data_IF_081767165465
#
_entry.id   IF_081767165465
#
_cell.length_a   1.000
_cell.length_b   1.000
_cell.length_c   1.000
_cell.angle_alpha   90.00
_cell.angle_beta   90.00
_cell.angle_gamma   90.00
#
_symmetry.space_group_name_H-M   'P 1'
#
loop_
_entity.id
_entity.type
_entity.pdbx_description
1 polymer ?
#
# COMPACT_ATOMS: atom_id res chain seq x y z
N UNK A 1 -3.95 5.44 5.92
CA UNK A 1 -5.33 4.91 5.11
C UNK A 1 -4.87 3.95 4.34
N UNK A 2 -5.09 2.54 4.02
CA UNK A 2 -4.18 1.87 2.43
C UNK A 2 -4.90 2.99 1.31
N UNK A 3 -3.82 2.91 0.36
CA UNK A 3 -4.41 2.93 -0.70
C UNK A 3 -5.24 1.91 -1.56
N UNK A 4 -5.46 0.49 -1.45
CA UNK A 4 -6.04 0.03 -1.93
C UNK A 4 -7.68 0.31 -1.78
N UNK A 5 -7.79 0.82 -0.38
CA UNK A 5 -9.04 1.20 -0.22
C UNK A 5 -9.92 2.47 -1.37
N UNK A 6 -9.30 2.95 -1.77
CA UNK A 6 -9.48 3.93 -3.20
C UNK A 6 -9.53 3.14 -4.19
N UNK A 7 -9.00 2.21 -4.71
CA UNK A 7 -9.10 1.13 -5.52
C UNK A 7 -10.35 0.44 -5.86
N UNK A 8 -10.97 0.31 -4.64
CA UNK A 8 -11.94 -0.53 -4.21
C UNK A 8 -13.42 -0.26 -5.08
N UNK A 9 -13.35 0.15 -6.21
CA UNK A 9 -14.67 0.30 -7.43
C UNK A 9 -15.57 -0.53 -7.17
N UNK A 10 -15.93 -1.81 -6.26
CA UNK A 10 -17.17 -2.82 -5.85
C UNK A 10 -18.34 -1.79 -5.64
N UNK A 11 -19.25 -2.09 -5.98
CA UNK A 11 -20.46 -1.08 -5.10
C UNK A 11 -20.50 -1.53 -3.49
N UNK A 12 -20.45 -0.54 -3.07
CA UNK A 12 -20.91 -0.27 -1.63
C UNK A 12 -19.31 -0.92 -1.09
N UNK A 13 -17.97 -0.76 -2.01
CA UNK A 13 -16.73 -0.85 -1.59
C UNK A 13 -16.59 0.31 -1.01
N UNK A 14 -14.83 0.30 -0.74
CA UNK A 14 -14.10 1.39 0.32
C UNK A 14 -13.99 2.60 -0.37
N UNK A 15 -13.99 2.77 -1.71
CA UNK A 15 -14.04 4.30 -2.17
C UNK A 15 -15.19 4.74 -2.58
N UNK A 16 -16.88 3.84 -2.49
CA UNK A 16 -17.92 4.42 -1.58
C UNK A 16 -17.69 5.19 -0.33
N UNK A 17 -17.51 4.51 0.45
CA UNK A 17 -17.74 4.70 1.76
C UNK A 17 -16.46 6.12 2.44
N UNK A 18 -15.44 5.88 1.60
CA UNK A 18 -14.82 7.08 1.36
C UNK A 18 -15.43 8.21 0.70
N UNK A 19 -16.03 8.35 -0.14
CA UNK A 19 -16.79 9.68 -0.88
C UNK A 19 -17.85 9.79 0.16
N UNK A 20 -18.56 8.71 1.10
CA UNK A 20 -20.04 8.82 1.64
C UNK A 20 -19.37 9.73 2.74
N UNK A 21 -18.19 9.19 3.68
CA UNK A 21 -17.67 10.23 5.12
C UNK A 21 -17.57 11.16 4.83
N UNK A 22 -16.64 11.62 3.57
CA UNK A 22 -15.99 13.31 3.19
C UNK A 22 -17.23 14.07 2.71
N UNK A 23 -18.61 13.65 1.96
CA UNK A 23 -19.45 14.46 1.37
C UNK A 23 -20.05 14.61 2.94
N UNK A 24 -20.50 13.80 3.40
CA UNK A 24 -21.39 14.25 5.30
C UNK A 24 -20.60 14.50 5.76
N UNK A 25 -19.32 15.12 5.88
CA UNK A 25 -18.74 15.63 6.72
C UNK A 25 -19.04 17.10 6.18
N UNK A 26 -18.73 17.16 4.93
CA UNK A 26 -18.77 18.32 4.25
C UNK A 26 -20.23 18.90 4.25
N UNK A 27 -20.99 18.33 4.62
CA UNK A 27 -22.38 18.93 4.66
C UNK A 27 -22.45 19.53 5.69
N UNK A 28 -22.18 18.69 6.96
CA UNK A 28 -22.29 18.84 8.41
C UNK A 28 -21.49 20.21 8.78
N UNK A 29 -20.32 20.42 8.29
CA UNK A 29 -19.63 21.70 8.47
C UNK A 29 -20.06 22.38 7.36
N UNK A 30 -20.78 22.80 6.57
CA UNK A 30 -21.19 23.58 6.12
C UNK A 30 -19.92 24.05 5.31
N UNK A 31 -19.24 23.45 4.12
CA UNK A 31 -18.21 23.56 3.12
C UNK A 31 -18.59 23.71 2.06
N UNK A 32 -18.11 24.58 1.37
CA UNK A 32 -18.28 24.91 0.01
C UNK A 32 -17.34 23.74 -1.38
N UNK A 33 -16.06 23.77 -0.30
CA UNK A 33 -15.56 22.75 -1.29
C UNK A 33 -14.82 22.15 0.21
N UNK A 34 -13.91 20.84 -0.35
CA UNK A 34 -12.81 20.38 0.68
C UNK A 34 -11.48 20.54 -0.32
N UNK A 35 -10.96 21.37 0.55
CA UNK A 35 -9.22 21.52 0.13
C UNK A 35 -8.34 20.95 0.86
N UNK A 36 -7.37 19.74 0.33
CA UNK A 36 -6.72 19.39 1.23
C UNK A 36 -5.41 20.02 1.31
N UNK A 37 -5.30 21.13 0.54
CA UNK A 37 -4.02 21.98 0.61
C UNK A 37 -3.97 23.13 1.30
N UNK A 38 -4.99 23.22 2.14
CA UNK A 38 -5.47 24.54 2.65
C UNK A 38 -5.23 24.23 4.45
N UNK A 39 -3.91 24.52 4.75
CA UNK A 39 -3.20 24.39 6.25
C UNK A 39 -4.04 24.64 7.52
N UNK A 40 -4.98 25.41 7.02
CA UNK A 40 -5.58 26.11 7.72
C UNK A 40 -6.89 25.46 8.54
N UNK A 41 -6.99 24.38 7.77
CA UNK A 41 -7.97 23.46 8.63
C UNK A 41 -7.68 21.71 8.73
N UNK A 42 -6.23 21.87 8.77
CA UNK A 42 -5.54 20.78 8.81
C UNK A 42 -6.32 20.02 9.95
N UNK A 43 -6.72 20.35 11.35
CA UNK A 43 -7.28 19.20 12.07
C UNK A 43 -8.68 19.14 11.79
N UNK A 44 -9.12 19.39 11.26
CA UNK A 44 -10.39 19.09 10.48
C UNK A 44 -10.65 18.44 9.65
N UNK A 45 -9.61 17.98 8.89
CA UNK A 45 -9.08 17.61 7.78
C UNK A 45 -8.62 16.62 8.66
N UNK A 46 -7.71 16.13 9.63
CA UNK A 46 -7.59 14.95 10.10
C UNK A 46 -8.85 14.31 11.15
N UNK A 47 -9.86 15.17 11.42
CA UNK A 47 -11.27 14.69 11.77
C UNK A 47 -12.24 13.77 10.56
N UNK A 48 -11.93 14.37 9.54
CA UNK A 48 -12.85 14.05 8.92
C UNK A 48 -12.17 12.95 8.13
N UNK A 49 -10.87 12.40 8.03
CA UNK A 49 -9.79 11.22 7.75
C UNK A 49 -10.43 10.17 8.94
N UNK A 50 -10.50 10.80 10.32
CA UNK A 50 -10.76 9.40 11.11
C UNK A 50 -12.27 9.37 11.10
N UNK A 51 -13.25 9.78 10.64
CA UNK A 51 -14.60 9.46 10.01
C UNK A 51 -14.48 8.48 9.28
N UNK A 52 -13.76 8.84 7.78
CA UNK A 52 -13.39 7.59 6.91
C UNK A 52 -12.99 6.78 7.33
N UNK A 53 -11.70 6.36 8.59
CA UNK A 53 -11.08 5.28 8.36
C UNK A 53 -12.21 4.91 9.65
N UNK A 54 -13.18 5.19 10.71
CA UNK A 54 -14.40 4.52 11.09
C UNK A 54 -15.27 3.87 10.29
N UNK A 55 -15.34 4.40 9.40
CA UNK A 55 -16.93 4.03 7.97
C UNK A 55 -16.08 3.18 7.72
N UNK A 56 -14.72 2.71 7.12
CA UNK A 56 -13.98 2.01 6.55
C UNK A 56 -13.87 0.37 7.30
N UNK A 57 -13.77 0.59 8.61
CA UNK A 57 -13.66 -0.44 9.52
C UNK A 57 -14.99 -1.09 9.80
N UNK A 58 -16.10 -0.04 9.92
CA UNK A 58 -17.53 -0.66 10.07
C UNK A 58 -18.22 -1.21 9.20
N UNK A 59 -17.51 -0.85 7.89
CA UNK A 59 -17.77 -1.47 6.67
C UNK A 59 -17.76 -2.58 6.00
N UNK A 60 -16.31 -3.21 6.74
CA UNK A 60 -15.30 -4.05 6.36
C UNK A 60 -14.89 -3.92 5.34
N UNK A 61 -14.83 -2.62 4.88
CA UNK A 61 -13.39 -2.19 3.57
C UNK A 61 -12.79 -2.05 3.60
N UNK A 62 -12.36 -2.05 5.31
CA UNK A 62 -10.70 -2.45 5.58
C UNK A 62 -10.55 -2.80 7.23
N UNK A 63 -9.46 -3.89 7.57
CA UNK A 63 -9.00 -3.91 9.20
C UNK A 63 -7.93 -3.32 9.41
N UNK A 64 -7.77 -2.62 10.53
CA UNK A 64 -6.56 -2.09 11.19
C UNK A 64 -5.81 -3.31 11.30
N UNK A 65 -4.13 -3.50 11.11
CA UNK A 65 -3.22 -4.03 11.24
C UNK A 65 -3.55 -4.74 12.79
N UNK A 66 -3.50 -5.92 12.54
CA UNK A 66 -2.81 -6.67 14.40
C UNK A 66 -1.22 -7.02 13.85
N UNK A 67 -0.26 -6.81 14.70
CA UNK A 67 1.26 -7.62 14.27
C UNK A 67 0.97 -8.01 15.01
N UNK A 68 2.51 -8.73 14.95
CA UNK A 68 2.93 -9.88 15.86
C UNK A 68 4.36 -10.01 15.41
N UNK A 69 5.36 -9.04 16.13
CA UNK A 69 6.94 -9.36 15.93
C UNK A 69 7.58 -9.99 16.39
N UNK A 70 8.41 -10.86 15.07
CA UNK A 70 8.68 -11.72 15.55
C UNK A 70 9.77 -11.90 16.23
N UNK A 71 10.02 -12.92 17.40
CA UNK A 71 11.27 -13.71 18.27
C UNK A 71 12.51 -13.11 17.67
N UNK A 72 12.67 -13.25 16.34
CA UNK A 72 14.03 -13.32 15.74
C UNK A 72 14.49 -12.05 15.20
N UNK A 73 13.66 -10.90 14.98
CA UNK A 73 13.76 -9.43 15.27
C UNK A 73 15.17 -9.14 16.50
N UNK A 74 15.98 -8.11 16.31
CA UNK A 74 16.77 -8.23 17.20
C UNK A 74 16.33 -6.88 17.93
N UNK A 75 16.85 -6.82 19.31
CA UNK A 75 16.14 -6.37 20.63
C UNK A 75 16.36 -4.92 20.12
N UNK A 76 17.36 -3.76 19.34
CA UNK A 76 16.87 -2.88 18.79
C UNK A 76 15.88 -2.35 18.05
N UNK A 77 15.88 -2.89 16.77
CA UNK A 77 14.63 -2.99 15.70
C UNK A 77 13.50 -3.50 16.62
N UNK A 78 13.43 -4.08 17.13
CA UNK A 78 11.92 -4.51 17.69
C UNK A 78 11.28 -3.52 19.03
N UNK A 79 12.36 -2.77 19.34
CA UNK A 79 11.60 -1.62 20.31
C UNK A 79 11.28 -0.33 18.95
N UNK A 80 12.29 0.02 17.99
CA UNK A 80 11.52 1.08 16.60
C UNK A 80 10.23 0.44 16.29
N UNK A 81 10.02 -0.91 16.04
CA UNK A 81 9.16 -1.48 15.18
C UNK A 81 7.78 -1.31 16.29
N UNK A 82 7.97 -1.30 17.85
CA UNK A 82 6.95 -1.30 19.09
C UNK A 82 6.72 0.27 18.84
N UNK A 83 7.44 0.90 18.69
CA UNK A 83 7.02 2.69 18.25
C UNK A 83 6.06 2.84 17.23
N UNK A 84 6.51 2.26 16.02
CA UNK A 84 5.69 2.42 14.36
C UNK A 84 4.48 1.78 14.67
N UNK A 85 4.50 0.42 15.24
CA UNK A 85 2.55 0.20 15.45
C UNK A 85 2.14 1.26 16.75
N UNK A 86 2.43 2.05 17.95
CA UNK A 86 1.48 2.83 18.64
C UNK A 86 1.42 3.95 17.18
N UNK A 87 2.26 4.77 16.88
CA UNK A 87 2.51 5.91 15.83
C UNK A 87 1.42 5.38 14.57
N UNK A 88 1.41 4.30 14.24
CA UNK A 88 0.62 4.24 13.10
C UNK A 88 -1.08 3.67 13.57
N UNK A 89 -1.10 3.51 15.25
CA UNK A 89 -2.22 3.56 16.12
C UNK A 89 -2.74 1.86 15.44
N UNK A 90 -2.06 0.61 15.08
CA UNK A 90 -1.78 -0.44 15.33
C UNK A 90 -1.79 -1.31 16.36
N UNK A 91 -2.37 -2.43 16.64
CA UNK A 91 -2.34 -3.70 17.40
C UNK A 91 -1.35 -4.66 18.07
N UNK A 92 -0.98 -4.91 18.95
CA UNK A 92 0.27 -5.92 18.88
C UNK A 92 -0.26 -7.63 19.36
N UNK A 93 -0.23 -8.15 18.69
CA UNK A 93 -1.03 -9.73 19.06
C UNK A 93 0.05 -10.38 19.68
N UNK A 94 -0.22 -11.63 20.98
CA UNK A 94 0.53 -12.28 21.86
C UNK A 94 1.33 -13.40 21.18
N UNK A 95 0.64 -13.60 19.77
CA UNK A 95 0.81 -15.18 18.83
C UNK A 95 0.28 -14.92 17.22
N UNK A 96 1.33 -15.32 16.42
CA UNK A 96 0.85 -14.94 15.26
C UNK A 96 -0.23 -15.64 14.60
N UNK A 97 -1.01 -16.46 15.31
CA UNK A 97 -2.20 -16.69 14.99
C UNK A 97 -3.64 -15.71 15.30
N UNK A 98 -3.28 -14.80 15.95
CA UNK A 98 -4.33 -14.06 16.24
C UNK A 98 -4.06 -12.59 15.44
N UNK A 99 -2.70 -12.66 14.36
CA UNK A 99 -2.15 -11.72 14.07
C UNK A 99 -2.97 -11.53 12.45
N UNK A 100 -3.07 -10.09 12.05
CA UNK A 100 -3.30 -10.09 10.94
C UNK A 100 -1.64 -9.80 9.86
N UNK A 101 -0.95 -10.02 10.50
CA UNK A 101 0.15 -9.43 10.00
C UNK A 101 1.64 -10.10 11.18
N UNK A 102 2.41 -10.81 10.31
CA UNK A 102 3.58 -11.95 10.90
C UNK A 102 4.85 -10.78 10.22
N UNK A 103 5.30 -10.20 11.32
CA UNK A 103 6.50 -9.37 10.59
C UNK A 103 7.84 -9.96 11.01
N UNK A 104 8.61 -10.17 10.04
CA UNK A 104 10.02 -10.99 10.21
C UNK A 104 11.23 -10.41 9.90
N UNK A 105 12.40 -10.28 10.29
CA UNK A 105 13.97 -9.53 9.81
C UNK A 105 14.09 -9.16 8.54
N UNK A 106 13.80 -7.49 8.17
CA UNK A 106 14.49 -7.38 7.11
C UNK A 106 15.03 -8.26 6.33
N UNK A 107 15.86 -7.89 5.04
CA UNK A 107 16.46 -8.88 4.35
C UNK A 107 18.35 -8.46 4.83
N UNK A 108 18.98 -9.78 4.69
CA UNK A 108 20.51 -9.04 5.29
C UNK A 108 21.50 -7.92 4.66
N UNK A 109 21.08 -7.67 3.76
CA UNK A 109 21.59 -6.38 2.95
C UNK A 109 20.94 -4.72 3.34
N UNK A 110 19.67 -4.94 3.87
CA UNK A 110 19.09 -3.78 4.26
C UNK A 110 19.89 -2.67 5.01
N UNK A 111 19.94 -1.39 4.56
CA UNK A 111 20.68 -0.48 5.04
C UNK A 111 20.19 0.20 6.49
N UNK A 112 18.58 -0.09 6.72
CA UNK A 112 18.22 0.34 8.05
C UNK A 112 17.42 1.52 7.67
N UNK A 113 17.29 1.81 5.89
CA UNK A 113 16.30 3.00 5.98
C UNK A 113 15.96 2.84 4.00
N UNK A 114 14.97 3.59 3.59
CA UNK A 114 14.33 3.52 2.24
C UNK A 114 15.22 3.61 1.02
N UNK A 115 16.64 4.13 1.30
CA UNK A 115 17.50 4.85 -0.05
C UNK A 115 17.31 3.81 -1.08
N UNK A 116 17.59 2.61 -0.52
CA UNK A 116 18.04 1.91 -1.56
C UNK A 116 16.95 1.13 -2.36
N UNK A 117 15.94 0.65 -1.70
CA UNK A 117 14.81 0.42 -2.32
C UNK A 117 14.32 1.17 -2.99
N UNK A 118 14.32 2.68 -3.09
CA UNK A 118 13.85 3.87 -3.91
C UNK A 118 15.01 4.09 -5.51
N UNK A 119 16.43 3.36 -4.92
CA UNK A 119 17.19 3.36 -6.22
C UNK A 119 16.95 2.89 -7.49
N UNK A 120 16.33 1.31 -6.92
CA UNK A 120 15.90 0.42 -7.93
C UNK A 120 14.80 0.09 -8.10
N UNK A 121 14.12 1.08 -8.85
CA UNK A 121 12.76 1.37 -9.08
C UNK A 121 12.09 0.82 -10.12
N UNK A 122 11.52 -0.02 -9.64
CA UNK A 122 10.91 -1.33 -10.38
C UNK A 122 9.40 -0.94 -10.44
N UNK A 123 9.05 -1.38 -11.02
CA UNK A 123 6.64 -1.47 -10.87
C UNK A 123 6.46 -1.80 -11.28
N UNK A 124 4.91 -2.55 -10.51
CA UNK A 124 3.73 -3.44 -11.06
C UNK A 124 2.88 -2.36 -12.20
N UNK A 125 2.31 -3.35 -12.94
CA UNK A 125 0.67 -2.75 -13.60
C UNK A 125 -0.63 -3.04 -12.23
N UNK A 126 -0.85 -1.83 -11.90
CA UNK A 126 -2.14 -2.57 -10.75
C UNK A 126 -3.45 -2.56 -11.66
N UNK A 127 -3.50 -1.54 -12.63
CA UNK A 127 -5.05 -1.42 -13.38
C UNK A 127 -4.75 -1.33 -14.65
N UNK A 128 -5.18 -1.17 -15.59
CA UNK A 128 -5.84 -1.27 -16.99
C UNK A 128 -6.60 -0.68 -17.64
N UNK A 129 -7.29 0.62 -18.82
CA UNK A 129 -7.96 1.01 -19.10
C UNK A 129 -7.68 1.36 -21.04
N UNK A 130 -7.87 0.56 -21.53
CA UNK A 130 -7.54 0.20 -22.86
C UNK A 130 -6.09 0.17 -22.97
N UNK A 131 -5.59 1.64 -23.98
CA UNK A 131 -4.15 1.57 -24.14
C UNK A 131 -3.64 2.34 -22.44
N UNK A 132 -3.93 2.73 -21.66
CA UNK A 132 -3.67 3.46 -20.11
C UNK A 132 -3.61 2.44 -19.40
N UNK A 133 -2.09 2.22 -18.55
CA UNK A 133 -2.09 1.52 -17.31
C UNK A 133 -1.41 2.41 -16.08
N UNK A 134 -1.86 1.82 -14.78
CA UNK A 134 -1.83 2.41 -13.65
C UNK A 134 -0.80 1.93 -12.95
N UNK A 135 0.58 2.29 -12.43
CA UNK A 135 2.16 2.09 -12.37
C UNK A 135 2.29 2.40 -10.83
N UNK A 136 2.24 1.12 -10.32
CA UNK A 136 2.60 1.06 -8.55
C UNK A 136 4.40 0.90 -8.77
N UNK A 137 4.74 1.72 -7.87
CA UNK A 137 6.37 2.23 -7.63
C UNK A 137 7.09 0.92 -6.63
N UNK A 138 8.02 -0.10 -6.17
CA UNK A 138 7.96 -0.63 -5.53
C UNK A 138 8.51 -0.26 -4.39
N UNK A 139 8.05 -0.26 -2.83
CA UNK A 139 8.49 0.03 -2.06
C UNK A 139 7.93 1.15 -1.80
N UNK A 140 7.30 1.91 -2.19
CA UNK A 140 6.87 3.21 -2.20
C UNK A 140 5.39 3.13 -1.77
N UNK A 141 4.70 4.16 -1.16
CA UNK A 141 3.21 4.38 -0.60
C UNK A 141 2.58 4.14 -1.91
N UNK A 142 1.27 2.82 -1.83
CA UNK A 142 0.79 2.91 -2.95
C UNK A 142 -0.42 3.84 -3.63
N UNK A 143 -0.36 5.23 -2.85
CA UNK A 143 -0.69 6.08 -3.79
C UNK A 143 0.76 6.70 -4.34
N UNK A 144 1.35 6.57 -4.29
CA UNK A 144 2.78 7.04 -5.19
C UNK A 144 2.52 5.94 -6.44
N UNK A 145 1.38 6.48 -7.32
CA UNK A 145 1.29 5.44 -8.74
C UNK A 145 1.80 6.88 -9.69
N UNK A 146 1.45 5.89 -11.20
CA UNK A 146 1.98 6.95 -12.53
C UNK A 146 0.77 5.96 -13.17
N UNK A 147 -0.29 6.77 -13.62
CA UNK A 147 -1.18 6.50 -14.55
C UNK A 147 -0.31 7.20 -16.31
N UNK A 148 -0.22 5.69 -16.69
CA UNK A 148 0.44 6.30 -18.34
C UNK A 148 -0.74 5.51 -19.29
N UNK A 149 -0.61 6.30 -20.55
CA UNK A 149 -1.22 6.23 -21.85
C UNK A 149 -0.52 6.18 -22.84
N UNK A 150 0.73 6.60 -22.55
CA UNK A 150 1.44 6.37 -23.96
C UNK A 150 1.67 4.98 -24.75
N UNK A 151 1.33 4.25 -24.44
CA UNK A 151 1.20 2.33 -24.91
C UNK A 151 0.66 2.66 -26.24
N UNK A 152 1.99 1.93 -27.47
CA UNK A 152 1.09 1.91 -28.55
C UNK A 152 0.08 1.03 -29.17
N UNK A 153 -0.04 -0.26 -28.29
CA UNK A 153 -0.81 -1.33 -27.55
C UNK A 153 -1.36 -1.59 -26.84
N UNK A 154 -2.40 -2.38 -26.42
CA UNK A 154 -3.01 -2.42 -25.17
C UNK A 154 -1.40 -3.64 -24.37
N UNK A 155 -1.81 -3.27 -22.58
CA UNK A 155 -0.88 -3.81 -22.02
C UNK A 155 -0.61 -5.43 -22.56
N UNK A 156 0.07 -6.05 -22.89
CA UNK A 156 -0.34 -7.69 -23.17
C UNK A 156 -0.28 -8.64 -22.46
N UNK A 157 -0.10 -8.41 -21.01
CA UNK A 157 0.33 -9.30 -19.86
C UNK A 157 -1.52 -9.45 -18.58
N UNK A 158 -2.40 -8.71 -19.28
CA UNK A 158 -3.06 -8.45 -18.68
C UNK A 158 -2.85 -8.18 -16.95
N UNK A 159 -3.52 -7.66 -16.21
CA UNK A 159 -3.12 -7.22 -14.43
C UNK A 159 -3.17 -8.46 -13.57
N UNK A 160 -2.60 -9.13 -13.60
CA UNK A 160 -2.71 -10.05 -12.30
C UNK A 160 -3.67 -9.80 -11.04
N UNK A 161 -4.35 -10.36 -10.69
CA UNK A 161 -5.21 -10.14 -9.40
C UNK A 161 -3.64 -9.94 -8.34
N UNK A 162 -4.11 -9.07 -7.50
CA UNK A 162 -3.20 -9.34 -5.91
C UNK A 162 -3.22 -10.40 -5.58
N UNK A 163 -2.11 -10.50 -5.10
CA UNK A 163 -1.82 -11.57 -3.70
C UNK A 163 -2.47 -11.78 -2.93
N UNK A 164 -2.76 -12.24 -2.24
CA UNK A 164 -3.66 -12.13 -0.79
C UNK A 164 -3.24 -14.02 -0.11
N UNK A 165 -2.95 -13.46 1.11
CA UNK A 165 -3.07 -15.09 2.65
C UNK A 165 -4.21 -15.59 1.98
N UNK A 166 -4.13 -16.91 2.28
CA UNK A 166 -5.61 -17.63 2.15
C UNK A 166 -6.18 -17.01 3.11
N UNK A 167 -7.78 -17.78 3.30
CA UNK A 167 -8.74 -16.78 4.28
C UNK A 167 -8.33 -17.23 5.99
N UNK A 168 -7.99 -16.56 6.61
CA UNK A 168 -7.34 -16.70 8.23
C UNK A 168 -5.98 -17.08 8.60
N UNK A 169 -5.29 -16.81 7.59
CA UNK A 169 -3.74 -16.44 7.69
C UNK A 169 -3.32 -15.10 7.79
N UNK A 170 -2.58 -15.37 8.21
CA UNK A 170 -1.85 -13.47 8.35
C UNK A 170 -1.04 -13.61 7.20
N UNK A 171 -0.62 -12.14 6.49
CA UNK A 171 0.88 -11.42 5.93
C UNK A 171 1.90 -11.75 6.25
N UNK A 172 2.44 -12.72 6.18
CA UNK A 172 4.28 -13.24 6.45
C UNK A 172 4.92 -11.39 5.03
N UNK A 173 5.56 -10.81 6.48
CA UNK A 173 6.01 -9.48 5.41
C UNK A 173 7.28 -9.39 6.40
N UNK A 174 8.23 -8.77 5.57
CA UNK A 174 9.33 -8.38 6.84
C UNK A 174 9.44 -7.27 7.18
N UNK A 175 10.03 -6.35 8.24
CA UNK A 175 9.98 -5.22 9.08
C UNK A 175 10.02 -4.04 8.21
N UNK A 176 10.55 -3.65 7.26
CA UNK A 176 10.36 -2.81 6.32
C UNK A 176 8.76 -2.37 6.25
N UNK A 177 8.06 -2.78 5.87
CA UNK A 177 6.79 -3.01 5.68
C UNK A 177 6.01 -2.14 6.76
N UNK A 178 6.18 -2.43 8.17
CA UNK A 178 5.95 -1.07 9.32
C UNK A 178 6.64 -0.17 9.38
N UNK A 179 7.91 -0.10 8.60
CA UNK A 179 8.64 0.77 8.74
C UNK A 179 8.23 2.09 8.20
N UNK A 180 8.37 1.68 6.70
CA UNK A 180 8.01 2.01 5.70
C UNK A 180 6.40 2.92 5.66
N UNK A 181 5.99 2.17 6.49
CA UNK A 181 4.35 2.86 6.67
C UNK A 181 4.18 3.63 7.67
N UNK A 182 5.20 4.01 8.68
CA UNK A 182 5.39 5.23 9.45
C UNK A 182 6.16 6.30 8.84
N UNK A 183 7.13 5.82 8.44
CA UNK A 183 8.29 6.94 7.68
C UNK A 183 6.95 7.93 6.28
N UNK A 184 6.21 7.28 5.89
CA UNK A 184 5.21 7.89 5.03
C UNK A 184 3.65 8.40 5.60
N UNK A 185 3.35 7.68 6.26
CA UNK A 185 2.18 7.94 7.30
C UNK A 185 0.83 7.01 6.37
N UNK A 186 1.24 6.38 5.64
CA UNK A 186 0.57 5.56 4.94
C UNK A 186 0.81 3.62 5.09
N UNK A 187 -0.61 2.94 4.91
CA UNK A 187 0.45 1.25 4.96
C UNK A 187 0.58 1.33 3.66
N UNK A 188 1.94 0.40 3.68
CA UNK A 188 2.42 0.30 2.78
C UNK A 188 1.51 -1.19 1.88
N UNK A 189 1.37 -0.98 1.09
CA UNK A 189 1.25 -2.35 -0.01
C UNK A 189 2.11 -3.55 0.36
N UNK A 190 1.84 -5.00 1.09
CA UNK A 190 1.98 -5.92 1.55
C UNK A 190 2.60 -7.00 0.91
N UNK A 191 2.00 -6.72 -0.31
CA UNK A 191 3.01 -7.34 -1.72
C UNK A 191 4.36 -7.18 -1.94
N UNK A 192 4.69 -5.75 -1.57
CA UNK A 192 6.20 -5.73 -2.06
C UNK A 192 6.96 -5.93 -0.88
N UNK A 193 6.87 -6.20 0.51
CA UNK A 193 7.84 -6.64 1.55
C UNK A 193 7.37 -8.32 1.71
N UNK A 194 6.61 -9.38 0.74
CA UNK A 194 6.76 -10.95 0.98
C UNK A 194 8.04 -11.51 0.91
N UNK A 195 7.84 -12.22 1.73
CA UNK A 195 9.41 -13.23 1.86
C UNK A 195 9.47 -14.08 0.66
N UNK A 196 11.05 -14.05 0.28
CA UNK A 196 11.03 -15.02 -0.78
C UNK A 196 10.90 -16.55 -0.53
N UNK A 197 10.96 -16.77 0.31
CA UNK A 197 10.19 -18.25 1.07
C UNK A 197 8.94 -18.11 1.46
N UNK A 198 8.49 -17.42 1.68
CA UNK A 198 6.90 -17.66 1.80
C UNK A 198 6.11 -18.19 0.89
N UNK A 199 4.92 -18.74 0.98
CA UNK A 199 4.01 -19.39 0.37
C UNK A 199 3.24 -18.58 -0.73
N UNK A 200 3.33 -17.16 -0.88
CA UNK A 200 2.63 -16.03 -1.68
C UNK A 200 3.77 -15.54 -2.32
N UNK A 201 3.49 -15.57 -3.65
CA UNK A 201 5.04 -14.83 -4.43
C UNK A 201 3.76 -13.78 -4.93
N UNK A 202 4.67 -12.68 -5.18
CA UNK A 202 4.11 -11.44 -5.68
C UNK A 202 4.12 -11.10 -7.37
N UNK A 203 3.27 -10.54 -8.02
CA UNK A 203 3.08 -10.35 -9.23
C UNK A 203 4.31 -9.82 -10.04
N UNK A 204 4.53 -10.05 -11.12
CA UNK A 204 5.78 -9.98 -12.32
C UNK A 204 5.76 -8.24 -11.83
N UNK A 205 6.92 -7.93 -11.42
CA UNK A 205 7.76 -6.40 -11.61
C UNK A 205 8.41 -6.01 -12.97
N UNK A 206 8.34 -5.08 -13.26
CA UNK A 206 9.17 -4.63 -14.66
C UNK A 206 10.03 -3.34 -14.16
N UNK A 207 11.39 -3.31 -14.88
CA UNK A 207 12.16 -2.31 -15.08
C UNK A 207 11.62 -0.81 -15.39
N UNK A 208 11.88 0.23 -15.48
CA UNK A 208 12.10 1.21 -16.15
C UNK A 208 12.84 0.91 -17.87
N UNK A 209 13.96 0.29 -17.65
CA UNK A 209 14.46 -0.04 -19.08
C UNK A 209 13.68 -0.98 -20.00
N UNK A 210 13.07 -1.82 -19.21
CA UNK A 210 12.21 -2.80 -19.68
C UNK A 210 10.69 -2.28 -20.25
N UNK A 211 10.48 -1.37 -19.40
CA UNK A 211 9.08 -0.08 -19.77
C UNK A 211 9.65 0.08 -21.29
N UNK A 212 10.67 1.27 -21.20
CA UNK A 212 10.97 1.45 -22.78
C UNK A 212 11.15 0.20 -23.82
N UNK A 213 11.57 -0.42 -23.92
CA UNK A 213 11.30 -1.74 -24.58
C UNK A 213 10.29 -1.82 -25.35
N UNK A 214 9.10 -2.40 -24.35
CA UNK A 214 7.92 -2.44 -24.71
C UNK A 214 7.22 -1.68 -25.53
N UNK A 215 7.34 0.37 -24.37
CA UNK A 215 6.64 1.35 -25.64
C UNK A 215 6.87 2.37 -26.73
N UNK A 216 8.35 1.27 -26.79
CA UNK A 216 8.69 2.04 -28.40
C UNK A 216 8.60 1.39 -29.64
N UNK A 217 8.62 0.05 -29.10
CA UNK A 217 8.57 -1.07 -30.24
C UNK A 217 9.78 -1.29 -30.45
N UNK A 218 10.98 -1.76 -30.20
CA UNK A 218 11.96 -2.67 -30.97
C UNK A 218 11.59 -2.86 -32.49
N UNK A 219 11.65 -1.78 -32.93
CA UNK A 219 12.31 -1.63 -34.55
C UNK A 219 13.94 -2.53 -34.39
N UNK A 220 14.04 -3.41 -35.10
CA UNK A 220 15.17 -4.31 -35.19
C UNK A 220 15.92 -5.00 -33.88
N UNK A 221 15.93 -6.08 -34.29
CA UNK A 221 16.95 -6.49 -33.23
C UNK A 221 17.47 -7.30 -34.82
N UNK A 222 19.19 -6.15 -34.85
CA UNK A 222 19.60 -6.62 -35.79
C UNK A 222 21.02 -6.86 -35.23
#
# INVERSE_FOLDING_TARGET
LPAKCFMDFKPAGGLCHIFLACLKFRHEHNWKKIDLSSSSRLEKHIEMLGCVERDLISSKCWEKPVVFISPSIEKALTSRLMEAVERMGATVASSPVEATHVIHPPPSNWPGNSSEDSQHQRFRVIFQEGRGVLLHWLYSPGTYTTWFTGLQMEWPYGVESPPHPESGRPWDVDARWLLYSEEYNEWMVEEDFLLPAGGLRPRASYTRKYYHTIMCGSGSIG
#
